data_IF_184935110688
#
_entry.id   IF_184935110688
#
_cell.length_a   1.000
_cell.length_b   1.000
_cell.length_c   1.000
_cell.angle_alpha   90.00
_cell.angle_beta   90.00
_cell.angle_gamma   90.00
#
_symmetry.space_group_name_H-M   'P 1'
#
loop_
_entity.id
_entity.type
_entity.pdbx_description
1 polymer ?
#
# COMPACT_ATOMS: atom_id res chain seq x y z
N UNK A 1 4.89 -26.01 20.48
CA UNK A 1 4.14 -25.21 20.63
C UNK A 1 4.33 -23.89 19.45
N UNK A 2 3.99 -24.28 18.47
CA UNK A 2 4.47 -23.53 16.94
C UNK A 2 3.93 -22.79 16.31
N UNK A 3 4.90 -21.20 16.39
CA UNK A 3 4.20 -20.12 15.62
C UNK A 3 5.15 -19.24 15.33
N UNK A 4 6.54 -19.66 16.07
CA UNK A 4 7.52 -18.10 15.87
C UNK A 4 8.48 -18.63 15.04
N UNK A 5 8.39 -19.63 14.07
CA UNK A 5 9.36 -20.13 12.44
C UNK A 5 8.30 -18.83 11.65
N UNK A 6 8.73 -17.78 11.51
CA UNK A 6 7.95 -17.07 10.21
C UNK A 6 8.44 -15.72 10.04
N UNK A 7 9.45 -15.50 10.59
CA UNK A 7 9.98 -13.69 10.83
C UNK A 7 11.47 -13.28 10.47
N UNK A 8 12.26 -14.65 9.87
CA UNK A 8 13.63 -14.48 9.54
C UNK A 8 14.14 -15.84 8.38
N UNK A 9 14.16 -15.32 7.08
CA UNK A 9 14.53 -15.29 5.53
C UNK A 9 14.46 -14.41 5.58
N UNK A 10 15.76 -13.33 5.13
CA UNK A 10 16.11 -12.51 5.05
C UNK A 10 15.61 -12.79 3.17
N UNK A 11 14.78 -12.39 2.67
CA UNK A 11 14.21 -12.05 1.31
C UNK A 11 15.43 -11.16 0.60
N UNK A 12 15.82 -11.65 -0.38
CA UNK A 12 16.62 -10.68 -1.10
C UNK A 12 15.97 -9.19 -1.25
N UNK A 13 16.80 -8.17 -0.70
CA UNK A 13 16.45 -6.84 -0.19
C UNK A 13 15.47 -6.38 -1.21
N UNK A 14 15.73 -7.10 -2.42
CA UNK A 14 14.54 -6.36 -4.19
C UNK A 14 13.36 -6.80 -3.70
N UNK A 15 13.31 -8.22 -3.06
CA UNK A 15 11.88 -8.75 -2.57
C UNK A 15 11.29 -8.07 -1.98
N UNK A 16 11.94 -7.88 -0.99
CA UNK A 16 10.99 -7.20 0.29
C UNK A 16 10.74 -5.95 0.17
N UNK A 17 11.61 -5.14 -0.84
CA UNK A 17 10.58 -3.88 -1.63
C UNK A 17 9.92 -3.76 -2.35
N UNK A 18 9.69 -5.03 -2.91
CA UNK A 18 8.89 -5.57 -4.27
C UNK A 18 7.54 -5.66 -3.78
N UNK A 19 7.52 -6.58 -2.51
CA UNK A 19 6.51 -7.17 -1.39
C UNK A 19 5.82 -5.82 -0.93
N UNK A 20 6.50 -4.62 -0.11
CA UNK A 20 5.84 -3.64 0.48
C UNK A 20 5.46 -2.66 -0.87
N UNK A 21 5.94 -2.34 -1.73
CA UNK A 21 4.95 -1.94 -2.69
C UNK A 21 3.59 -2.52 -3.24
N UNK A 22 3.92 -3.77 -3.39
CA UNK A 22 2.22 -4.93 -3.50
C UNK A 22 2.03 -4.42 -2.69
N UNK A 23 1.81 -4.77 -1.42
CA UNK A 23 1.14 -3.98 -0.30
C UNK A 23 0.26 -3.22 0.00
N UNK A 24 1.00 -1.81 -0.41
CA UNK A 24 -0.18 -0.54 -0.77
C UNK A 24 -0.73 -0.34 -1.59
N UNK A 25 -0.48 -1.01 -2.94
CA UNK A 25 -1.79 -1.33 -3.64
C UNK A 25 -3.04 -2.58 -3.27
N UNK A 26 -2.41 -3.18 -2.68
CA UNK A 26 -3.67 -3.88 -1.80
C UNK A 26 -4.73 -3.53 -1.31
N UNK A 27 -3.87 -3.01 0.10
CA UNK A 27 -4.62 -1.72 0.70
C UNK A 27 -5.41 -0.79 0.25
N UNK A 28 -5.05 -0.74 -0.81
CA UNK A 28 -6.06 0.86 -1.55
C UNK A 28 -6.73 -0.22 -2.73
N UNK A 29 -6.62 -1.33 -2.89
CA UNK A 29 -7.99 -1.86 -3.75
C UNK A 29 -8.88 -2.70 -2.85
N UNK A 30 -8.25 -3.28 -1.56
CA UNK A 30 -9.08 -3.71 0.02
C UNK A 30 -10.15 -2.26 0.47
N UNK A 31 -9.54 -0.95 0.05
CA UNK A 31 -10.64 0.18 0.21
C UNK A 31 -11.47 0.31 -1.01
N UNK A 32 -11.38 -0.13 -2.44
CA UNK A 32 -12.41 0.02 -3.35
C UNK A 32 -11.78 1.08 -4.10
N UNK A 33 -10.32 1.39 -3.94
CA UNK A 33 -9.61 2.90 -5.37
C UNK A 33 -9.45 1.94 -6.37
N UNK A 34 -9.13 2.55 -7.62
CA UNK A 34 -9.25 2.19 -9.18
C UNK A 34 -7.67 2.51 -9.10
N UNK A 35 -6.89 1.63 -10.10
CA UNK A 35 -5.46 1.27 -10.42
C UNK A 35 -5.19 3.25 -10.39
N UNK A 36 -5.91 3.88 -10.80
CA UNK A 36 -5.35 5.20 -11.22
C UNK A 36 -5.06 6.27 -9.68
N UNK A 37 -6.46 5.85 -9.02
CA UNK A 37 -6.40 6.47 -7.85
C UNK A 37 -5.34 5.56 -6.43
N UNK A 38 -4.75 4.36 -6.58
CA UNK A 38 -3.79 3.43 -5.83
C UNK A 38 -2.78 4.02 -6.49
N UNK A 39 -2.41 4.44 -7.46
CA UNK A 39 -1.08 4.95 -8.22
C UNK A 39 -0.72 6.58 -7.26
N UNK A 40 -1.59 7.24 -7.33
CA UNK A 40 -1.68 8.75 -6.50
C UNK A 40 -1.71 8.08 -5.31
N UNK A 41 -2.18 7.28 -4.58
CA UNK A 41 -2.17 7.35 -3.30
C UNK A 41 -0.75 7.26 -2.88
N UNK A 42 -0.42 6.01 -3.60
CA UNK A 42 0.91 5.38 -3.19
C UNK A 42 2.09 6.69 -3.39
N UNK A 43 1.66 7.66 -4.49
CA UNK A 43 2.69 9.09 -4.87
C UNK A 43 2.77 9.69 -3.55
N UNK A 44 1.75 10.09 -2.89
CA UNK A 44 0.92 11.30 -2.29
C UNK A 44 1.89 10.17 -0.56
N UNK A 45 1.35 8.90 -0.45
CA UNK A 45 1.68 8.65 1.25
C UNK A 45 3.15 7.61 0.93
N UNK A 46 3.92 8.40 0.42
CA UNK A 46 5.90 7.59 0.41
C UNK A 46 5.97 7.35 1.86
N UNK A 47 6.11 7.83 2.57
CA UNK A 47 6.49 8.11 3.76
C UNK A 47 5.77 7.32 4.93
N UNK A 48 4.46 7.41 5.02
CA UNK A 48 3.48 7.10 5.87
C UNK A 48 2.69 6.29 5.63
N UNK A 49 2.60 4.95 5.91
CA UNK A 49 2.60 3.64 5.09
C UNK A 49 0.87 3.61 5.40
N UNK A 50 -0.07 4.71 5.60
CA UNK A 50 -0.96 4.25 6.01
C UNK A 50 -2.04 4.86 5.47
N UNK A 51 -2.79 4.37 4.39
CA UNK A 51 -3.92 5.05 3.80
C UNK A 51 -4.57 5.83 4.83
N UNK A 52 -5.23 6.78 4.48
CA UNK A 52 -6.30 7.86 5.90
C UNK A 52 -7.43 7.21 5.19
N UNK A 53 -8.29 7.11 6.11
CA UNK A 53 -10.00 6.75 5.77
C UNK A 53 -10.65 7.92 5.16
N UNK A 54 -9.85 9.56 4.63
CA UNK A 54 -10.33 10.94 4.22
C UNK A 54 -9.32 10.40 2.77
N UNK A 55 -9.18 9.46 2.15
CA UNK A 55 -8.56 9.36 1.35
C UNK A 55 -9.22 9.61 -0.25
N UNK A 56 -10.89 8.84 0.23
CA UNK A 56 -11.78 9.12 -1.29
C UNK A 56 -12.01 10.74 -1.29
N UNK A 57 -12.56 11.08 -0.24
CA UNK A 57 -12.68 12.67 -0.10
C UNK A 57 -11.08 13.53 -0.67
N UNK A 58 -9.99 12.97 -0.52
CA UNK A 58 -8.48 13.98 -1.24
C UNK A 58 -9.19 13.49 -2.62
N UNK A 59 -8.96 12.28 -2.80
CA UNK A 59 -9.19 11.86 -4.26
C UNK A 59 -10.10 12.37 -5.15
N UNK A 60 -11.52 12.69 -4.80
CA UNK A 60 -12.63 13.73 -5.08
C UNK A 60 -12.12 15.27 -5.28
N UNK A 61 -11.35 15.64 -4.76
CA UNK A 61 -10.44 17.10 -4.53
C UNK A 61 -9.68 17.23 -5.58
N UNK A 62 -8.30 16.00 -5.49
CA UNK A 62 -7.94 16.05 -6.85
C UNK A 62 -8.02 15.79 -7.94
N UNK A 63 -9.73 15.28 -8.13
CA UNK A 63 -10.30 15.01 -9.34
C UNK A 63 -9.37 13.72 -10.28
N UNK A 64 -8.94 12.87 -9.40
CA UNK A 64 -8.58 11.72 -9.70
C UNK A 64 -9.94 10.43 -10.18
N UNK A 65 -10.04 10.55 -11.48
CA UNK A 65 -10.78 9.85 -12.00
C UNK A 65 -10.23 8.33 -12.53
#
# INVERSE_FOLDING_TARGET
KDIFYTFLCPAPVDLSRFATCSLRFMDAYQRGLNGAQAAWAAKKYRGHCTIPDTILQELEQANVC
#
